data_IF_119270088104
#
_entry.id   IF_119270088104
#
_cell.length_a   1.000
_cell.length_b   1.000
_cell.length_c   1.000
_cell.angle_alpha   90.00
_cell.angle_beta   90.00
_cell.angle_gamma   90.00
#
_symmetry.space_group_name_H-M   'P 1'
#
loop_
_entity.id
_entity.type
_entity.pdbx_description
1 polymer ?
#
# COMPACT_ATOMS: atom_id res chain seq x y z
N UNK A 1 -22.94 -41.88 36.12
CA UNK A 1 -24.02 -40.88 37.42
C UNK A 1 -24.50 -40.08 36.42
N UNK A 2 -25.75 -40.41 36.11
CA UNK A 2 -26.71 -39.77 35.16
C UNK A 2 -26.88 -37.98 35.92
N UNK A 3 -27.07 -37.05 34.67
CA UNK A 3 -27.57 -35.92 35.97
C UNK A 3 -28.63 -35.79 34.46
N UNK A 4 -29.36 -35.21 34.35
CA UNK A 4 -30.45 -35.39 34.06
C UNK A 4 -30.79 -33.49 33.19
N UNK A 5 -31.27 -33.55 31.59
CA UNK A 5 -31.59 -32.63 31.18
C UNK A 5 -32.93 -31.41 32.01
N UNK A 6 -32.62 -30.32 31.40
CA UNK A 6 -33.82 -29.18 31.68
C UNK A 6 -33.95 -28.07 30.05
N UNK A 7 -35.33 -29.17 29.77
CA UNK A 7 -35.75 -27.60 28.37
C UNK A 7 -35.85 -26.61 29.21
N UNK A 8 -35.74 -25.47 28.69
CA UNK A 8 -36.48 -23.97 28.96
C UNK A 8 -36.64 -23.93 27.56
N UNK A 9 -38.28 -24.06 27.44
CA UNK A 9 -39.46 -23.25 26.20
C UNK A 9 -39.23 -21.77 26.17
N UNK A 10 -38.53 -21.26 25.37
CA UNK A 10 -38.30 -19.63 24.90
C UNK A 10 -39.43 -19.46 23.71
N UNK A 11 -39.99 -18.87 23.79
CA UNK A 11 -41.01 -18.54 22.68
C UNK A 11 -40.53 -17.70 21.35
N UNK A 12 -40.32 -18.52 20.14
CA UNK A 12 -40.30 -17.60 18.81
C UNK A 12 -41.16 -16.79 18.19
N UNK A 13 -41.32 -15.27 18.63
CA UNK A 13 -41.89 -14.48 17.67
C UNK A 13 -40.77 -14.83 16.17
N UNK A 14 -41.69 -15.10 15.06
CA UNK A 14 -41.43 -14.88 13.90
C UNK A 14 -41.50 -13.35 13.89
N UNK A 15 -39.96 -12.89 12.94
CA UNK A 15 -40.03 -12.09 12.26
C UNK A 15 -39.94 -11.83 10.59
N UNK A 16 -41.16 -12.27 9.73
CA UNK A 16 -41.16 -12.54 8.60
C UNK A 16 -40.20 -10.95 7.78
N UNK A 17 -39.19 -11.01 7.71
CA UNK A 17 -38.62 -10.09 6.54
C UNK A 17 -39.17 -10.44 5.03
N UNK A 18 -40.13 -9.75 4.44
CA UNK A 18 -39.92 -9.84 3.25
C UNK A 18 -38.77 -9.66 2.35
N UNK A 19 -38.08 -10.70 2.00
CA UNK A 19 -37.01 -9.71 0.92
C UNK A 19 -37.57 -10.07 -0.34
N UNK A 20 -37.46 -8.83 -0.79
CA UNK A 20 -37.61 -8.53 -2.55
C UNK A 20 -36.89 -8.74 -3.06
N UNK A 21 -36.78 -9.57 -4.55
CA UNK A 21 -35.66 -9.61 -4.91
C UNK A 21 -35.10 -8.47 -5.93
N UNK A 22 -33.92 -7.90 -5.85
CA UNK A 22 -33.23 -7.10 -6.34
C UNK A 22 -33.08 -8.07 -7.63
N UNK A 23 -33.80 -8.09 -8.68
CA UNK A 23 -33.39 -7.97 -9.93
C UNK A 23 -32.40 -7.27 -10.29
N UNK A 24 -31.82 -7.73 -10.71
CA UNK A 24 -30.06 -7.01 -11.47
C UNK A 24 -30.88 -6.71 -12.77
N UNK A 25 -31.47 -4.93 -12.69
CA UNK A 25 -31.14 -4.53 -14.32
C UNK A 25 -30.68 -5.00 -15.19
N UNK A 26 -30.25 -5.76 -15.90
CA UNK A 26 -29.62 -6.52 -17.42
C UNK A 26 -30.01 -4.60 -18.09
N UNK A 27 -28.69 -3.96 -18.28
CA UNK A 27 -28.37 -2.93 -19.26
C UNK A 27 -28.77 -3.05 -20.44
N UNK A 28 -30.20 -2.85 -21.23
CA UNK A 28 -30.73 -3.43 -22.14
C UNK A 28 -30.18 -2.12 -23.22
N UNK A 29 -29.27 -2.68 -24.66
CA UNK A 29 -29.33 -1.91 -25.26
C UNK A 29 -30.05 -0.99 -25.73
N UNK A 30 -29.80 0.69 -25.80
CA UNK A 30 -31.28 1.57 -26.28
C UNK A 30 -30.92 1.89 -27.69
N UNK A 31 -31.82 0.82 -28.49
CA UNK A 31 -31.30 0.47 -30.09
C UNK A 31 -32.75 1.59 -30.29
N UNK A 32 -32.59 2.08 -31.61
CA UNK A 32 -34.72 2.05 -32.50
C UNK A 32 -34.75 0.91 -32.24
N UNK A 33 -36.07 1.00 -32.13
CA UNK A 33 -37.35 -0.11 -32.59
C UNK A 33 -36.82 -0.91 -31.54
N UNK A 34 -36.25 -1.19 -30.71
CA UNK A 34 -36.18 -2.33 -29.47
C UNK A 34 -37.16 -2.06 -28.27
N UNK A 35 -37.63 -2.49 -27.13
CA UNK A 35 -38.82 -2.25 -26.43
C UNK A 35 -38.24 -1.57 -25.74
N UNK A 36 -39.40 -0.75 -25.44
CA UNK A 36 -39.02 0.41 -23.92
C UNK A 36 -40.33 -0.23 -22.73
N UNK A 37 -39.90 0.20 -21.96
CA UNK A 37 -40.90 0.69 -20.26
C UNK A 37 -42.12 0.98 -20.24
N UNK A 38 -42.10 2.34 -20.35
CA UNK A 38 -42.32 3.38 -19.83
C UNK A 38 -42.98 4.60 -21.19
N UNK A 39 -43.88 4.75 -21.36
CA UNK A 39 -44.04 5.81 -22.58
C UNK A 39 -43.69 7.27 -22.07
N UNK A 40 -42.94 8.42 -23.07
CA UNK A 40 -42.50 9.13 -22.96
C UNK A 40 -41.32 9.03 -21.95
N UNK A 41 -40.65 8.10 -21.50
CA UNK A 41 -39.34 8.31 -21.38
C UNK A 41 -38.17 8.93 -22.24
N UNK A 42 -37.37 9.42 -21.81
CA UNK A 42 -36.25 9.86 -22.27
C UNK A 42 -34.87 9.33 -21.75
N UNK A 43 -34.13 8.77 -22.52
CA UNK A 43 -32.30 8.04 -22.50
C UNK A 43 -31.65 8.63 -23.43
N UNK A 44 -30.74 9.46 -22.80
CA UNK A 44 -29.69 9.76 -23.73
C UNK A 44 -28.31 8.62 -24.19
N UNK A 45 -28.58 8.12 -25.49
CA UNK A 45 -27.53 7.55 -25.44
C UNK A 45 -26.17 7.34 -26.99
N UNK A 46 -25.37 7.23 -26.56
CA UNK A 46 -24.52 7.32 -27.44
C UNK A 46 -24.80 8.96 -28.31
N UNK A 47 -24.64 10.22 -27.76
CA UNK A 47 -24.82 11.29 -28.32
C UNK A 47 -26.15 11.49 -29.43
N UNK A 48 -27.37 11.05 -28.73
CA UNK A 48 -28.36 10.82 -29.00
C UNK A 48 -29.79 10.70 -27.94
N UNK A 49 -30.94 11.80 -28.05
CA UNK A 49 -31.61 11.49 -27.13
C UNK A 49 -33.02 11.01 -27.39
N UNK A 50 -33.25 9.62 -27.10
CA UNK A 50 -33.93 8.38 -27.63
C UNK A 50 -35.52 8.69 -26.91
N UNK A 51 -36.28 8.50 -27.50
CA UNK A 51 -37.92 8.71 -26.53
C UNK A 51 -38.64 7.43 -26.87
N UNK A 52 -38.84 6.89 -26.25
CA UNK A 52 -40.02 5.89 -25.84
C UNK A 52 -41.52 6.05 -26.76
N UNK A 53 -41.78 5.56 -27.47
CA UNK A 53 -43.09 5.81 -28.47
C UNK A 53 -44.11 4.69 -28.21
N UNK A 54 -44.96 4.93 -28.54
CA UNK A 54 -46.23 3.49 -28.84
C UNK A 54 -46.37 3.79 -30.44
N UNK A 55 -45.71 2.31 -30.75
CA UNK A 55 -46.05 1.84 -31.90
C UNK A 55 -46.73 0.75 -32.33
N UNK A 56 -48.08 0.72 -32.49
CA UNK A 56 -49.21 -0.16 -32.44
C UNK A 56 -50.07 -0.72 -31.00
N UNK A 57 -49.55 -1.98 -30.45
CA UNK A 57 -49.61 -2.24 -29.14
C UNK A 57 -48.72 -2.13 -28.37
N UNK A 58 -47.68 -1.99 -28.94
CA UNK A 58 -45.79 -1.98 -28.06
C UNK A 58 -45.48 -0.56 -27.90
N UNK A 59 -44.35 -0.52 -26.80
CA UNK A 59 -43.82 0.61 -26.80
C UNK A 59 -42.33 0.32 -27.38
N UNK A 60 -41.79 1.47 -28.35
CA UNK A 60 -40.34 1.01 -28.72
C UNK A 60 -39.83 2.53 -28.44
N UNK A 61 -38.38 2.05 -28.29
CA UNK A 61 -37.33 3.11 -28.78
C UNK A 61 -37.59 4.09 -29.97
N UNK A 62 -37.85 5.30 -30.73
CA UNK A 62 -37.83 6.33 -31.49
C UNK A 62 -36.00 5.91 -32.07
N UNK A 63 -36.27 7.14 -33.08
CA UNK A 63 -34.62 6.40 -34.14
C UNK A 63 -33.55 7.62 -33.06
N UNK A 64 -34.12 7.96 -32.28
CA UNK A 64 -33.09 9.20 -31.43
C UNK A 64 -32.58 10.49 -32.10
N UNK A 65 -32.74 11.70 -31.40
CA UNK A 65 -32.23 12.77 -31.87
C UNK A 65 -31.32 13.34 -31.17
N UNK A 66 -30.34 13.64 -31.93
CA UNK A 66 -28.64 14.24 -31.80
C UNK A 66 -28.77 15.41 -30.85
N UNK A 67 -28.13 15.30 -29.79
CA UNK A 67 -28.52 16.25 -28.44
C UNK A 67 -27.55 17.27 -29.43
N UNK A 68 -27.92 18.51 -29.88
CA UNK A 68 -27.60 19.60 -30.37
C UNK A 68 -26.55 19.82 -28.93
N UNK A 69 -25.50 20.47 -29.30
CA UNK A 69 -24.89 21.36 -28.66
C UNK A 69 -25.22 22.52 -29.16
N UNK A 70 -24.67 23.79 -27.72
CA UNK A 70 -25.51 24.79 -27.83
C UNK A 70 -24.27 25.77 -28.98
N UNK A 71 -24.53 25.92 -30.28
CA UNK A 71 -23.22 26.77 -30.68
C UNK A 71 -23.16 27.90 -29.87
N UNK A 72 -22.09 28.52 -29.63
CA UNK A 72 -21.78 29.36 -29.33
C UNK A 72 -21.84 30.99 -29.70
N UNK A 73 -23.20 31.97 -29.13
CA UNK A 73 -23.51 32.75 -29.54
C UNK A 73 -22.29 34.10 -30.08
N UNK A 74 -22.23 34.68 -30.64
CA UNK A 74 -20.84 35.44 -30.61
C UNK A 74 -21.28 36.43 -30.34
N UNK A 75 -20.47 36.65 -28.73
CA UNK A 75 -20.39 37.45 -27.67
C UNK A 75 -19.69 38.77 -28.39
N UNK A 76 -20.21 40.23 -28.24
CA UNK A 76 -19.13 41.07 -28.27
C UNK A 76 -18.37 41.26 -27.44
N UNK A 77 -17.25 41.44 -27.74
CA UNK A 77 -16.36 41.15 -26.51
C UNK A 77 -16.05 42.84 -26.02
N UNK A 78 -16.58 43.00 -24.94
CA UNK A 78 -16.35 44.33 -24.32
C UNK A 78 -14.83 43.60 -23.28
N UNK A 79 -13.93 44.21 -23.51
CA UNK A 79 -12.90 44.09 -23.05
C UNK A 79 -12.84 43.95 -21.40
N UNK A 80 -12.42 42.10 -20.73
CA UNK A 80 -13.09 42.60 -19.69
C UNK A 80 -11.59 42.82 -18.89
N UNK A 81 -11.91 43.66 -18.03
CA UNK A 81 -10.93 43.60 -16.90
C UNK A 81 -10.10 42.09 -16.27
N UNK A 82 -9.30 41.93 -16.26
CA UNK A 82 -8.72 40.37 -15.79
C UNK A 82 -9.06 40.44 -14.64
N UNK A 83 -10.19 39.61 -14.00
CA UNK A 83 -10.66 39.08 -12.96
C UNK A 83 -9.13 38.42 -12.32
N UNK A 84 -8.86 38.81 -11.24
CA UNK A 84 -7.80 38.31 -10.91
C UNK A 84 -7.98 36.68 -10.63
N UNK A 85 -7.09 35.72 -11.37
CA UNK A 85 -7.12 34.56 -11.25
C UNK A 85 -6.90 34.14 -9.45
N UNK A 86 -7.91 33.25 -9.11
CA UNK A 86 -8.09 32.81 -7.59
C UNK A 86 -6.71 32.99 -7.17
N UNK A 87 -5.67 33.43 -6.40
CA UNK A 87 -4.75 33.42 -5.43
C UNK A 87 -5.17 32.02 -4.69
N UNK A 88 -4.22 30.75 -5.51
CA UNK A 88 -4.24 29.71 -4.96
C UNK A 88 -3.78 29.64 -3.31
N UNK A 89 -4.14 29.64 -2.57
CA UNK A 89 -3.37 29.68 -0.73
C UNK A 89 -2.58 28.45 -0.85
N UNK A 90 -1.43 28.86 -0.27
CA UNK A 90 -0.87 27.77 0.19
C UNK A 90 0.40 28.57 0.91
N UNK A 91 0.73 27.07 1.55
CA UNK A 91 1.58 27.72 3.12
C UNK A 91 3.23 27.48 2.48
N UNK A 92 3.53 28.52 3.06
CA UNK A 92 5.33 28.44 2.52
C UNK A 92 6.06 27.97 3.84
N UNK A 93 6.95 27.22 3.33
CA UNK A 93 7.41 26.28 4.37
C UNK A 93 8.59 27.60 5.53
N UNK A 94 8.28 27.22 6.55
CA UNK A 94 9.01 27.61 7.97
C UNK A 94 9.64 27.12 8.47
N UNK A 95 11.07 27.02 8.92
CA UNK A 95 12.06 26.25 9.92
C UNK A 95 10.88 26.37 11.41
N UNK A 96 11.24 25.34 12.57
CA UNK A 96 10.27 25.06 13.83
C UNK A 96 10.89 26.32 14.08
N UNK A 97 10.30 27.16 14.94
CA UNK A 97 10.24 28.01 16.02
C UNK A 97 10.98 27.74 17.24
N UNK A 98 11.56 26.72 17.33
CA UNK A 98 12.24 26.16 18.90
C UNK A 98 13.22 25.33 17.85
N UNK A 99 14.65 25.33 18.08
CA UNK A 99 15.91 24.41 17.88
C UNK A 99 15.73 22.89 17.96
N UNK A 100 16.13 22.54 17.19
CA UNK A 100 16.17 21.09 16.92
C UNK A 100 17.13 20.33 18.06
N UNK A 101 16.69 19.11 18.90
CA UNK A 101 17.55 18.86 20.07
C UNK A 101 18.04 17.86 19.44
N UNK A 102 19.46 16.98 19.61
CA UNK A 102 20.31 16.49 19.17
C UNK A 102 19.32 14.72 18.30
N UNK A 103 19.96 14.40 16.85
CA UNK A 103 19.17 13.32 16.17
C UNK A 103 19.20 12.65 17.35
N UNK A 104 20.50 11.54 17.58
CA UNK A 104 20.25 10.50 18.82
C UNK A 104 19.42 10.81 19.61
N UNK A 105 18.75 11.44 20.33
CA UNK A 105 17.95 11.54 21.50
C UNK A 105 16.70 10.99 20.69
N UNK A 106 16.44 11.07 19.25
CA UNK A 106 15.32 10.58 18.42
C UNK A 106 15.24 8.82 17.65
N UNK A 107 16.58 8.64 18.36
CA UNK A 107 16.98 7.35 17.85
C UNK A 107 16.45 6.29 18.60
N UNK A 108 15.39 6.12 18.58
CA UNK A 108 14.87 4.76 20.17
C UNK A 108 15.18 4.01 19.87
N UNK A 109 16.08 3.37 20.45
CA UNK A 109 16.67 2.01 21.00
C UNK A 109 15.07 0.94 20.84
N UNK A 110 15.34 -0.20 19.89
CA UNK A 110 14.60 -0.89 20.49
C UNK A 110 15.21 -1.97 21.46
N UNK A 111 13.92 -2.79 22.65
CA UNK A 111 14.53 -3.51 23.75
C UNK A 111 13.38 -4.49 23.54
N UNK A 112 13.55 -5.21 22.13
CA UNK A 112 12.18 -6.20 22.13
C UNK A 112 13.38 -7.92 22.27
N UNK A 113 12.80 -8.88 22.35
CA UNK A 113 13.41 -10.25 22.68
C UNK A 113 13.56 -10.69 21.38
N UNK A 114 13.88 -10.26 20.40
CA UNK A 114 14.58 -11.21 18.94
C UNK A 114 15.64 -10.36 18.61
N UNK A 115 16.29 -8.98 19.50
CA UNK A 115 17.41 -8.45 19.52
C UNK A 115 18.26 -9.63 20.57
N UNK A 116 17.66 -9.94 21.40
CA UNK A 116 18.36 -10.66 22.58
C UNK A 116 18.67 -12.19 22.33
N UNK A 117 17.81 -12.64 21.39
CA UNK A 117 17.97 -14.50 20.98
C UNK A 117 17.38 -14.44 19.74
N UNK A 118 18.69 -13.27 18.85
CA UNK A 118 18.41 -13.85 17.65
C UNK A 118 18.73 -15.53 16.99
N UNK A 119 17.85 -16.01 16.50
CA UNK A 119 17.69 -16.62 15.13
C UNK A 119 16.37 -16.90 14.53
N UNK A 120 15.57 -15.65 14.62
CA UNK A 120 13.99 -16.00 13.49
C UNK A 120 13.57 -14.81 13.02
N UNK A 121 14.45 -13.38 13.54
CA UNK A 121 13.61 -12.04 12.94
C UNK A 121 14.86 -11.44 13.28
N UNK A 122 15.45 -11.11 12.16
CA UNK A 122 16.30 -10.03 12.31
C UNK A 122 15.84 -8.82 11.87
N UNK A 123 14.34 -8.61 11.37
CA UNK A 123 13.73 -7.42 11.16
C UNK A 123 13.46 -6.08 12.32
N UNK A 124 14.37 -5.21 12.37
CA UNK A 124 14.12 -4.09 12.95
C UNK A 124 13.69 -3.36 13.04
N UNK A 125 12.57 -2.86 14.44
CA UNK A 125 11.39 -2.03 14.25
C UNK A 125 11.97 -0.86 14.91
N UNK A 126 13.49 -0.67 15.38
CA UNK A 126 14.31 0.99 15.89
C UNK A 126 15.45 0.75 15.30
N UNK A 127 16.26 1.51 16.68
CA UNK A 127 17.57 1.27 16.24
C UNK A 127 18.25 0.37 17.45
N UNK A 128 19.75 0.38 16.63
CA UNK A 128 20.31 0.68 15.84
C UNK A 128 19.76 0.54 14.62
N UNK A 129 20.27 1.14 13.36
CA UNK A 129 20.40 0.66 12.25
C UNK A 129 20.93 -0.71 11.83
N UNK A 130 19.89 -1.63 11.34
CA UNK A 130 20.48 -2.74 10.70
C UNK A 130 20.77 -2.77 9.21
N UNK A 131 22.37 -3.54 9.25
CA UNK A 131 23.03 -3.37 7.89
C UNK A 131 22.93 -4.46 7.10
N UNK A 132 22.00 -5.58 7.53
CA UNK A 132 22.25 -6.94 6.42
C UNK A 132 21.75 -6.97 4.97
N UNK A 133 21.05 -5.73 4.52
CA UNK A 133 20.82 -5.80 3.08
C UNK A 133 21.27 -4.37 2.61
N UNK A 134 21.93 -4.02 1.44
CA UNK A 134 22.24 -3.06 0.52
C UNK A 134 20.55 -2.09 0.88
N UNK A 135 20.87 -1.18 1.26
CA UNK A 135 19.52 0.15 1.38
C UNK A 135 19.73 1.16 0.70
N UNK A 136 20.78 1.45 -0.43
CA UNK A 136 21.38 2.49 -1.12
C UNK A 136 22.36 2.66 -1.56
N UNK A 137 22.17 3.38 -2.76
CA UNK A 137 22.85 3.10 -4.57
C UNK A 137 22.22 2.55 -5.46
N UNK A 138 22.84 2.03 -6.48
CA UNK A 138 21.67 1.52 -7.72
C UNK A 138 21.70 -0.54 -7.06
N UNK A 139 21.39 -0.96 -7.53
CA UNK A 139 20.99 -2.18 -7.32
C UNK A 139 20.61 -2.74 -8.47
N UNK A 140 20.77 -3.99 -9.16
CA UNK A 140 19.97 -4.90 -10.36
C UNK A 140 19.39 -5.68 -9.54
N UNK A 141 18.06 -6.27 -10.48
CA UNK A 141 16.80 -6.85 -10.23
C UNK A 141 16.81 -8.01 -11.31
N UNK A 142 16.80 -9.04 -11.42
CA UNK A 142 16.04 -10.17 -12.25
C UNK A 142 15.17 -10.04 -12.11
N UNK A 143 14.40 -10.00 -13.77
CA UNK A 143 13.15 -10.26 -13.64
C UNK A 143 12.99 -11.95 -14.91
N UNK A 144 12.81 -13.13 -14.55
CA UNK A 144 13.27 -14.27 -14.88
C UNK A 144 11.54 -14.78 -15.43
N UNK A 145 11.09 -15.17 -16.82
CA UNK A 145 9.85 -15.68 -16.24
C UNK A 145 9.66 -17.17 -16.94
N UNK A 146 9.56 -17.97 -15.87
CA UNK A 146 9.20 -19.34 -15.73
C UNK A 146 8.24 -20.14 -16.43
N UNK A 147 8.18 -21.19 -17.44
CA UNK A 147 6.98 -22.07 -17.67
C UNK A 147 6.98 -23.16 -17.69
N UNK A 148 6.45 -23.82 -17.94
CA UNK A 148 6.35 -25.53 -17.24
C UNK A 148 5.55 -26.61 -18.51
N UNK A 149 6.10 -27.34 -18.67
CA UNK A 149 5.70 -28.96 -19.72
C UNK A 149 3.98 -28.62 -20.23
N UNK A 150 3.34 -28.52 -18.75
CA UNK A 150 1.96 -28.83 -19.14
C UNK A 150 1.47 -27.29 -19.78
N UNK A 151 1.55 -26.49 -19.38
CA UNK A 151 1.59 -24.24 -19.04
C UNK A 151 2.65 -23.29 -19.54
N UNK A 152 2.28 -23.48 -21.13
CA UNK A 152 3.31 -22.96 -21.63
C UNK A 152 3.39 -21.01 -20.68
N UNK A 153 3.99 -20.62 -21.31
CA UNK A 153 4.24 -19.04 -20.75
C UNK A 153 3.95 -18.03 -22.40
N UNK A 154 2.88 -16.98 -22.23
CA UNK A 154 2.60 -16.05 -23.33
C UNK A 154 3.55 -15.69 -23.88
N UNK A 155 3.10 -15.33 -25.24
CA UNK A 155 4.51 -14.65 -26.39
C UNK A 155 4.65 -13.28 -25.33
N UNK A 156 3.61 -12.16 -25.30
CA UNK A 156 3.89 -10.95 -24.54
C UNK A 156 4.04 -11.24 -23.13
N UNK A 157 4.66 -11.48 -22.62
CA UNK A 157 4.79 -11.31 -20.97
C UNK A 157 5.28 -10.33 -20.38
N UNK A 158 5.58 -9.25 -21.29
CA UNK A 158 6.22 -8.01 -20.95
C UNK A 158 4.91 -7.15 -20.88
N UNK A 159 4.11 -6.79 -21.32
CA UNK A 159 3.01 -6.33 -21.63
C UNK A 159 2.54 -6.51 -20.17
N UNK A 160 2.77 -7.23 -19.70
CA UNK A 160 1.88 -7.68 -18.19
C UNK A 160 2.89 -7.13 -16.61
N UNK A 161 4.29 -7.35 -17.02
CA UNK A 161 4.97 -6.75 -16.31
C UNK A 161 5.60 -5.13 -16.21
N UNK A 162 5.84 -4.78 -17.29
CA UNK A 162 6.41 -3.71 -17.85
C UNK A 162 6.08 -2.21 -16.49
N UNK A 163 4.83 -2.03 -16.54
CA UNK A 163 4.21 -1.21 -15.55
C UNK A 163 4.33 -1.46 -13.97
N UNK A 164 4.39 -2.46 -13.83
CA UNK A 164 4.73 -2.90 -12.38
C UNK A 164 6.48 -3.05 -12.06
N UNK A 165 7.19 -3.32 -13.33
CA UNK A 165 8.38 -2.76 -12.99
C UNK A 165 9.06 -1.41 -12.42
N UNK A 166 8.61 -0.38 -13.46
CA UNK A 166 8.23 1.13 -13.06
C UNK A 166 7.62 1.62 -12.14
N UNK A 167 6.41 1.14 -11.84
CA UNK A 167 5.59 1.52 -10.28
C UNK A 167 7.39 1.39 -9.09
N UNK A 168 7.70 -0.12 -8.83
CA UNK A 168 8.21 -0.47 -8.31
C UNK A 168 9.80 0.10 -8.27
N UNK A 169 10.26 0.64 -9.05
CA UNK A 169 11.46 1.27 -9.10
C UNK A 169 11.21 2.87 -8.89
N UNK A 170 10.20 4.02 -8.79
CA UNK A 170 9.80 4.75 -8.56
C UNK A 170 9.29 5.05 -7.41
N UNK A 171 8.54 3.19 -6.89
CA UNK A 171 8.13 3.79 -5.48
C UNK A 171 9.24 3.92 -4.59
N UNK A 172 10.54 2.83 -4.95
CA UNK A 172 11.65 2.73 -3.98
C UNK A 172 12.54 4.30 -3.96
N UNK A 173 12.87 4.45 -5.62
CA UNK A 173 13.30 5.95 -5.76
C UNK A 173 12.56 7.38 -4.91
N UNK A 174 11.35 7.20 -4.90
CA UNK A 174 10.58 8.47 -4.30
C UNK A 174 10.60 8.16 -2.50
N UNK A 175 10.26 6.95 -2.08
CA UNK A 175 10.38 6.54 -0.81
C UNK A 175 12.10 6.56 0.23
N UNK A 176 12.66 6.71 -0.67
CA UNK A 176 14.12 6.50 -0.21
C UNK A 176 15.20 8.22 -0.66
N UNK A 177 14.28 8.79 -1.21
CA UNK A 177 14.62 9.92 -1.68
C UNK A 177 15.81 9.58 -2.72
N UNK A 178 15.79 9.22 -3.76
CA UNK A 178 16.77 8.99 -4.61
C UNK A 178 18.37 8.22 -4.41
N UNK A 179 18.08 8.11 -2.59
CA UNK A 179 19.42 7.08 -1.98
C UNK A 179 19.05 5.44 -2.81
N UNK A 180 18.17 5.20 -2.41
CA UNK A 180 17.88 3.81 -3.31
C UNK A 180 17.19 3.48 -4.99
N UNK A 181 17.78 2.95 -5.79
CA UNK A 181 17.45 2.97 -7.36
C UNK A 181 17.56 1.55 -7.59
N UNK A 182 16.41 0.51 -8.52
CA UNK A 182 16.24 -0.40 -8.79
C UNK A 182 16.46 -0.33 -10.25
N UNK A 183 17.39 -1.00 -10.79
CA UNK A 183 17.74 -1.47 -12.39
C UNK A 183 17.40 -3.28 -12.71
N UNK A 184 16.61 -3.06 -13.74
CA UNK A 184 16.32 -4.72 -14.02
C UNK A 184 16.44 -4.76 -15.12
N UNK A 185 16.84 -6.51 -14.68
CA UNK A 185 17.27 -6.81 -15.98
C UNK A 185 16.38 -8.20 -16.30
N UNK A 186 16.11 -8.33 -17.49
CA UNK A 186 14.81 -9.34 -17.90
C UNK A 186 15.18 -9.99 -18.52
N UNK A 187 14.67 -11.28 -18.29
CA UNK A 187 14.71 -12.47 -19.34
C UNK A 187 14.32 -11.93 -20.71
N UNK A 188 15.23 -12.28 -21.79
CA UNK A 188 14.28 -12.01 -23.03
C UNK A 188 13.08 -13.74 -23.61
N UNK A 189 13.51 -14.73 -22.78
CA UNK A 189 12.69 -16.17 -23.38
C UNK A 189 11.81 -16.42 -21.87
N UNK A 190 10.34 -17.48 -22.15
CA UNK A 190 10.48 -18.50 -20.72
C UNK A 190 11.48 -19.12 -20.50
N UNK A 191 11.95 -19.43 -19.18
CA UNK A 191 13.08 -20.75 -18.82
C UNK A 191 12.13 -21.76 -18.25
N UNK A 192 12.08 -22.99 -19.31
CA UNK A 192 11.10 -23.95 -19.08
C UNK A 192 12.20 -25.12 -18.18
N UNK A 193 10.83 -24.86 -16.28
CA UNK A 193 10.75 -25.58 -15.23
C UNK A 193 11.07 -27.10 -16.28
N UNK A 194 11.83 -28.57 -15.40
CA UNK A 194 11.59 -29.89 -15.68
C UNK A 194 10.32 -30.58 -15.69
N UNK A 195 9.70 -30.19 -14.65
CA UNK A 195 8.58 -30.90 -14.35
C UNK A 195 7.32 -30.19 -14.57
N UNK A 196 6.01 -30.69 -14.65
CA UNK A 196 4.75 -30.18 -14.75
C UNK A 196 4.32 -29.47 -13.92
N UNK A 197 3.46 -28.26 -13.74
CA UNK A 197 3.28 -27.15 -12.70
C UNK A 197 2.86 -27.89 -11.20
N UNK A 198 1.89 -29.03 -11.58
CA UNK A 198 1.19 -29.59 -10.54
C UNK A 198 2.27 -30.46 -9.60
N UNK A 199 3.54 -30.28 -9.90
CA UNK A 199 4.54 -30.92 -9.19
C UNK A 199 5.40 -29.71 -8.19
N UNK A 200 4.97 -28.78 -8.48
CA UNK A 200 5.29 -27.85 -7.60
C UNK A 200 4.39 -26.64 -6.74
N UNK A 201 3.03 -27.80 -6.34
CA UNK A 201 2.21 -27.35 -5.52
C UNK A 201 2.43 -26.65 -4.64
N UNK A 202 2.50 -25.08 -4.48
CA UNK A 202 2.44 -24.65 -3.28
C UNK A 202 0.70 -23.91 -2.54
N UNK A 203 0.13 -24.27 -1.60
CA UNK A 203 -1.09 -24.14 -0.81
C UNK A 203 -1.01 -24.02 0.41
N UNK A 204 -1.51 -22.68 0.50
CA UNK A 204 -1.64 -22.72 2.16
C UNK A 204 -2.58 -23.72 2.64
N UNK A 205 -3.32 -24.16 2.53
CA UNK A 205 -4.18 -25.12 2.77
C UNK A 205 -3.07 -26.48 3.06
N UNK A 206 -2.29 -26.64 2.24
CA UNK A 206 -1.71 -27.71 2.36
C UNK A 206 -0.14 -27.23 3.21
N UNK A 207 -0.27 -27.31 4.70
CA UNK A 207 1.50 -26.72 5.24
C UNK A 207 2.40 -28.10 5.25
N UNK A 208 1.94 -29.37 4.20
CA UNK A 208 3.29 -30.26 4.61
C UNK A 208 3.97 -30.49 3.54
N UNK A 209 3.53 -30.01 2.37
CA UNK A 209 4.07 -30.28 1.09
C UNK A 209 4.56 -28.41 0.56
N UNK A 210 3.77 -27.76 1.33
CA UNK A 210 4.16 -26.00 1.01
C UNK A 210 5.65 -26.02 0.99
N UNK A 211 6.78 -26.57 1.94
CA UNK A 211 8.22 -26.05 2.24
C UNK A 211 8.94 -26.78 0.95
N UNK A 212 8.27 -28.15 1.15
CA UNK A 212 9.53 -29.08 0.06
C UNK A 212 9.22 -28.83 -1.41
N UNK A 213 8.04 -28.16 -1.71
CA UNK A 213 7.40 -28.30 -2.92
C UNK A 213 8.10 -26.52 -3.27
N UNK A 214 8.05 -25.67 -2.50
CA UNK A 214 8.79 -24.39 -2.47
C UNK A 214 10.40 -24.48 -2.94
N UNK A 215 10.96 -25.40 -1.84
CA UNK A 215 12.87 -25.68 -2.19
C UNK A 215 12.86 -26.43 -3.61
N UNK A 216 11.45 -27.45 -3.93
CA UNK A 216 12.13 -27.91 -5.41
C UNK A 216 11.71 -26.95 -6.23
N UNK A 217 10.75 -25.89 -6.21
CA UNK A 217 10.42 -24.92 -7.08
C UNK A 217 11.40 -23.88 -7.11
N UNK A 218 12.58 -23.87 -6.21
CA UNK A 218 13.11 -22.16 -6.21
C UNK A 218 14.73 -23.14 -6.88
N UNK A 219 14.96 -24.43 -6.35
CA UNK A 219 16.35 -24.80 -7.23
C UNK A 219 16.08 -25.39 -8.43
N UNK A 220 14.83 -25.57 -8.71
CA UNK A 220 14.72 -25.95 -10.52
C UNK A 220 14.91 -24.46 -11.38
N UNK A 221 14.12 -23.88 -10.64
CA UNK A 221 14.02 -22.25 -11.40
C UNK A 221 15.23 -21.61 -11.41
N UNK A 222 16.59 -21.90 -10.65
CA UNK A 222 17.49 -21.30 -10.24
C UNK A 222 18.83 -22.41 -11.09
N UNK A 223 18.54 -23.02 -11.10
CA UNK A 223 19.39 -24.33 -11.99
C UNK A 223 19.14 -24.33 -13.74
N UNK A 224 17.61 -23.96 -13.82
CA UNK A 224 17.69 -23.67 -15.57
C UNK A 224 17.23 -22.35 -15.69
N UNK A 225 17.51 -21.06 -15.02
CA UNK A 225 17.79 -19.86 -15.66
C UNK A 225 19.14 -19.76 -15.61
N UNK A 226 20.07 -20.38 -14.33
CA UNK A 226 21.86 -20.40 -14.81
C UNK A 226 22.22 -20.79 -15.70
N UNK A 227 21.96 -21.59 -16.59
CA UNK A 227 22.51 -22.04 -17.91
C UNK A 227 21.96 -21.02 -19.12
N UNK A 228 21.11 -20.10 -19.06
CA UNK A 228 20.44 -18.80 -19.76
C UNK A 228 20.66 -17.51 -19.71
N UNK A 229 20.92 -17.50 -18.18
CA UNK A 229 20.49 -15.66 -17.98
C UNK A 229 21.71 -15.96 -17.24
N UNK A 230 22.63 -14.76 -17.43
CA UNK A 230 23.39 -13.88 -16.96
C UNK A 230 23.79 -13.29 -15.41
N UNK A 231 23.75 -13.84 -13.83
CA UNK A 231 23.53 -13.59 -12.99
C UNK A 231 24.57 -12.31 -12.44
N UNK A 232 25.45 -12.29 -13.25
CA UNK A 232 26.55 -10.92 -13.07
C UNK A 232 25.91 -9.48 -12.05
N UNK A 233 26.33 -9.24 -11.11
CA UNK A 233 26.01 -8.68 -10.66
C UNK A 233 24.42 -8.30 -9.84
N UNK A 234 23.92 -9.40 -10.20
CA UNK A 234 22.48 -9.65 -9.32
C UNK A 234 22.33 -9.54 -8.18
N UNK A 235 21.22 -9.10 -7.34
CA UNK A 235 21.37 -8.73 -6.25
C UNK A 235 20.09 -9.66 -5.99
N UNK A 236 18.97 -9.40 -6.96
CA UNK A 236 17.98 -10.26 -6.28
C UNK A 236 16.84 -10.41 -7.62
N UNK A 237 16.50 -12.18 -7.24
CA UNK A 237 15.85 -12.28 -8.78
C UNK A 237 14.27 -12.47 -8.14
N UNK A 238 13.15 -11.92 -9.14
CA UNK A 238 12.32 -12.04 -9.16
C UNK A 238 11.55 -13.01 -10.59
N UNK A 239 10.78 -14.45 -9.98
CA UNK A 239 10.27 -14.74 -11.29
C UNK A 239 8.84 -15.04 -11.03
N UNK A 240 8.12 -15.00 -12.44
CA UNK A 240 7.13 -14.73 -12.70
C UNK A 240 6.23 -15.83 -13.47
N UNK A 241 5.29 -16.31 -13.49
CA UNK A 241 4.53 -17.94 -13.45
C UNK A 241 3.54 -17.19 -15.21
N UNK A 242 3.51 -18.51 -15.54
CA UNK A 242 2.37 -18.14 -16.51
C UNK A 242 0.93 -17.89 -16.42
N UNK A 243 0.31 -16.98 -17.23
CA UNK A 243 -1.32 -16.40 -17.17
C UNK A 243 -2.05 -17.75 -16.73
N UNK A 244 -2.49 -18.13 -15.47
CA UNK A 244 -3.73 -19.20 -15.40
C UNK A 244 -2.87 -20.16 -14.98
N UNK A 245 -1.51 -19.88 -14.59
CA UNK A 245 -0.94 -20.75 -13.37
C UNK A 245 -2.10 -21.10 -12.00
N UNK A 246 -2.26 -22.41 -12.00
CA UNK A 246 -3.46 -22.84 -10.74
C UNK A 246 -2.87 -23.75 -9.37
N UNK A 247 -1.55 -24.11 -9.52
CA UNK A 247 -1.28 -24.99 -8.41
C UNK A 247 -0.02 -24.00 -7.40
N UNK A 248 0.26 -23.08 -7.82
CA UNK A 248 1.16 -22.32 -7.07
C UNK A 248 0.44 -20.93 -6.42
N UNK A 249 -0.94 -21.46 -5.58
CA UNK A 249 -1.46 -20.20 -4.99
C UNK A 249 -0.66 -19.49 -4.18
N UNK A 250 0.39 -19.95 -3.07
CA UNK A 250 1.01 -19.18 -2.51
C UNK A 250 2.27 -18.12 -2.91
N UNK A 251 2.79 -17.21 -2.81
CA UNK A 251 3.83 -16.59 -2.91
C UNK A 251 5.04 -17.21 -1.76
N UNK A 252 5.85 -17.12 -2.73
CA UNK A 252 7.29 -18.25 -2.30
C UNK A 252 8.55 -16.92 -2.08
N UNK A 253 9.12 -16.35 -1.35
CA UNK A 253 10.33 -15.97 -1.16
C UNK A 253 11.54 -16.19 -0.14
N UNK A 254 12.55 -15.85 -1.02
CA UNK A 254 13.59 -16.26 0.28
C UNK A 254 14.76 -14.93 0.30
N UNK A 255 15.37 -14.59 1.62
CA UNK A 255 15.83 -13.37 2.28
C UNK A 255 17.28 -13.75 2.35
N UNK A 256 17.76 -12.58 2.58
CA UNK A 256 19.16 -12.96 2.41
C UNK A 256 19.59 -13.39 3.63
N UNK A 257 18.69 -14.05 5.05
CA UNK A 257 18.69 -14.72 6.05
C UNK A 257 18.83 -15.90 6.18
N UNK A 258 17.71 -16.10 5.21
CA UNK A 258 16.97 -17.59 5.62
C UNK A 258 18.65 -18.48 5.10
N UNK A 259 18.51 -19.59 5.76
CA UNK A 259 19.31 -21.05 5.02
C UNK A 259 19.46 -21.30 3.41
N UNK A 260 17.89 -21.42 2.77
CA UNK A 260 17.70 -21.62 1.17
C UNK A 260 18.13 -20.78 0.72
N UNK A 261 18.01 -19.63 0.85
CA UNK A 261 18.63 -18.56 0.06
C UNK A 261 20.36 -19.12 -0.13
N UNK A 262 20.77 -19.26 1.29
CA UNK A 262 22.23 -19.50 0.85
C UNK A 262 22.84 -20.64 0.10
N UNK A 263 21.96 -21.28 -0.37
CA UNK A 263 22.53 -22.51 -1.61
C UNK A 263 22.14 -21.52 -2.65
N UNK A 264 21.53 -20.83 -2.41
CA UNK A 264 21.10 -20.74 -4.33
C UNK A 264 22.39 -19.76 -4.62
N UNK A 265 23.26 -20.36 -5.11
CA UNK A 265 24.70 -20.05 -6.20
C UNK A 265 24.60 -19.92 -7.39
N UNK A 266 24.59 -19.09 -8.57
CA UNK A 266 24.79 -19.30 -9.90
C UNK A 266 26.35 -19.27 -10.18
N UNK A 267 26.67 -19.42 -11.35
CA UNK A 267 27.77 -19.49 -11.92
C UNK A 267 28.60 -18.10 -11.94
N UNK A 268 28.05 -17.03 -11.68
CA UNK A 268 28.90 -15.92 -11.40
C UNK A 268 29.00 -15.40 -9.87
N UNK A 269 27.83 -16.12 -8.93
CA UNK A 269 27.88 -15.86 -7.67
C UNK A 269 26.45 -16.19 -6.89
N UNK A 270 26.35 -15.88 -5.70
CA UNK A 270 25.03 -16.13 -5.27
C UNK A 270 24.37 -14.82 -4.95
N UNK A 271 22.99 -14.88 -5.50
CA UNK A 271 22.18 -14.01 -5.41
C UNK A 271 21.48 -13.70 -3.62
N UNK A 272 20.92 -12.13 -3.46
CA UNK A 272 20.68 -12.13 -2.02
C UNK A 272 19.30 -12.37 -1.28
N UNK A 273 18.21 -12.42 -2.33
CA UNK A 273 16.88 -12.83 -2.24
C UNK A 273 16.60 -13.62 -3.69
N UNK A 274 15.23 -14.03 -3.40
CA UNK A 274 14.24 -14.23 -4.39
C UNK A 274 12.70 -14.37 -4.01
N UNK A 275 11.71 -14.28 -5.19
CA UNK A 275 10.61 -13.94 -4.94
C UNK A 275 9.97 -14.64 -6.35
N UNK A 276 8.62 -15.39 -5.97
CA UNK A 276 7.32 -15.79 -6.77
C UNK A 276 6.69 -15.67 -6.41
N UNK A 277 5.97 -14.55 -7.15
CA UNK A 277 4.73 -14.63 -6.35
C UNK A 277 3.48 -15.49 -6.53
N UNK A 278 3.24 -16.54 -7.30
CA UNK A 278 2.29 -17.29 -7.31
C UNK A 278 0.99 -16.47 -7.96
N UNK A 279 0.00 -17.04 -7.72
CA UNK A 279 -1.49 -16.44 -8.69
C UNK A 279 -1.78 -14.98 -8.10
N UNK A 280 -0.72 -14.24 -6.99
CA UNK A 280 -0.45 -13.12 -6.95
C UNK A 280 -0.48 -11.66 -7.94
N UNK A 281 0.32 -12.37 -9.45
CA UNK A 281 0.47 -11.47 -10.62
C UNK A 281 -1.08 -11.18 -11.20
N UNK A 282 -1.55 -12.63 -11.24
CA UNK A 282 -3.47 -12.22 -12.16
C UNK A 282 -4.08 -11.73 -11.58
N UNK A 283 -3.89 -11.30 -10.34
CA UNK A 283 -5.36 -10.00 -9.42
C UNK A 283 -5.50 -8.78 -9.68
N UNK A 284 -6.25 -8.59 -10.26
CA UNK A 284 -6.55 -6.89 -11.06
C UNK A 284 -6.96 -6.09 -10.40
N UNK A 285 -7.24 -6.84 -9.00
CA UNK A 285 -7.65 -5.79 -7.67
C UNK A 285 -5.83 -5.20 -6.75
N UNK A 286 -5.14 -5.93 -7.33
CA UNK A 286 -4.07 -6.04 -6.51
C UNK A 286 -2.91 -5.60 -7.47
N UNK A 287 -2.39 -4.29 -6.80
CA UNK A 287 -1.02 -3.48 -7.81
C UNK A 287 -0.18 -5.06 -7.58
N UNK A 288 0.68 -5.41 -8.92
CA UNK A 288 1.60 -6.63 -8.58
C UNK A 288 2.97 -6.12 -7.94
N UNK A 289 2.88 -4.58 -8.29
CA UNK A 289 4.15 -3.77 -8.19
C UNK A 289 4.14 -3.46 -6.25
N UNK A 290 3.16 -3.19 -5.99
CA UNK A 290 2.88 -3.21 -3.80
C UNK A 290 3.44 -4.81 -3.77
N UNK A 291 3.07 -5.82 -4.12
CA UNK A 291 3.96 -6.76 -3.60
C UNK A 291 5.42 -6.81 -3.71
N UNK A 292 6.00 -6.66 -5.31
CA UNK A 292 7.68 -6.36 -5.08
C UNK A 292 7.68 -5.68 -3.93
N UNK A 293 6.96 -4.53 -4.07
CA UNK A 293 8.10 -3.36 -2.47
C UNK A 293 7.50 -4.00 -1.04
N UNK A 294 6.61 -4.62 -0.71
CA UNK A 294 6.36 -5.34 0.31
C UNK A 294 7.14 -6.53 0.68
N UNK A 295 7.19 -7.16 -0.26
CA UNK A 295 8.40 -8.08 -0.06
C UNK A 295 9.89 -7.86 -0.19
N UNK A 296 10.46 -7.04 -1.25
CA UNK A 296 11.55 -6.75 -1.09
C UNK A 296 11.87 -5.72 -0.21
N UNK A 297 10.80 -5.02 0.60
CA UNK A 297 11.02 -4.33 1.98
C UNK A 297 11.52 -5.25 3.11
N UNK A 298 10.91 -6.61 3.04
CA UNK A 298 11.46 -7.54 4.07
C UNK A 298 12.62 -8.01 3.74
N UNK A 299 13.34 -8.08 2.51
CA UNK A 299 14.95 -8.00 2.03
C UNK A 299 15.58 -7.12 2.30
N UNK A 300 15.08 -5.86 2.59
CA UNK A 300 15.93 -4.80 2.99
C UNK A 300 15.55 -4.47 4.66
N UNK A 301 15.31 -5.62 5.61
CA UNK A 301 15.09 -5.62 7.07
C UNK A 301 13.69 -4.79 7.39
N UNK A 302 13.03 -4.33 6.76
CA UNK A 302 11.79 -3.33 6.78
C UNK A 302 10.74 -4.83 7.39
N UNK A 303 10.34 -4.36 8.45
CA UNK A 303 9.22 -5.23 9.45
C UNK A 303 8.01 -4.92 8.82
N UNK A 304 6.58 -6.08 9.39
CA UNK A 304 5.82 -6.22 9.45
C UNK A 304 5.20 -5.32 10.36
N UNK A 305 4.76 -3.66 10.25
CA UNK A 305 4.09 -3.29 11.24
C UNK A 305 2.59 -3.65 12.14
N UNK A 306 1.90 -4.02 11.67
CA UNK A 306 0.51 -4.47 12.44
C UNK A 306 0.80 -6.38 12.59
N UNK A 307 -0.33 -6.88 13.63
CA UNK A 307 -0.52 -8.42 13.60
C UNK A 307 -1.81 -8.50 12.74
N UNK A 308 -2.34 -9.93 12.08
CA UNK A 308 -3.52 -10.36 11.96
C UNK A 308 -4.29 -10.49 12.90
N UNK A 309 -3.83 -10.20 14.41
CA UNK A 309 -4.69 -10.60 15.59
C UNK A 309 -5.09 -9.47 16.34
N UNK A 310 -4.72 -8.26 15.84
CA UNK A 310 -5.12 -7.03 16.27
C UNK A 310 -5.39 -5.77 15.12
N UNK A 311 -6.60 -5.34 15.21
CA UNK A 311 -6.83 -4.28 14.22
C UNK A 311 -5.90 -3.06 14.50
N UNK A 312 -5.53 -3.11 13.66
CA UNK A 312 -4.23 -1.82 13.46
C UNK A 312 -4.59 -1.06 12.08
N UNK A 313 -4.88 0.57 12.86
CA UNK A 313 -5.01 1.10 11.32
C UNK A 313 -3.99 1.66 10.30
N UNK A 314 -2.95 1.17 10.79
CA UNK A 314 -1.30 1.27 9.93
C UNK A 314 -1.34 0.44 8.89
N UNK A 315 -2.07 -1.15 9.07
CA UNK A 315 -2.87 -1.93 7.89
C UNK A 315 -3.26 -1.21 6.62
N UNK A 316 -3.85 0.26 6.98
CA UNK A 316 -4.27 0.71 5.98
C UNK A 316 -3.55 1.72 5.05
N UNK A 317 -2.23 2.40 6.37
CA UNK A 317 -1.39 3.34 5.93
C UNK A 317 -0.50 3.03 5.69
N UNK A 318 0.45 2.01 5.71
CA UNK A 318 1.85 1.66 5.63
C UNK A 318 1.54 0.22 4.64
N UNK A 319 2.64 0.46 3.76
CA UNK A 319 3.02 -0.87 2.68
C UNK A 319 3.55 -2.19 3.51
N UNK A 320 4.17 -2.28 4.37
CA UNK A 320 4.78 -2.80 5.18
C UNK A 320 3.66 -3.31 6.40
N UNK A 321 2.46 -3.10 6.29
CA UNK A 321 1.46 -3.07 7.26
C UNK A 321 0.35 -4.14 6.44
N UNK A 322 0.16 -3.97 5.04
CA UNK A 322 -0.67 -4.32 4.19
C UNK A 322 -0.16 -3.59 2.85
N UNK A 323 -0.17 -4.21 1.54
CA UNK A 323 0.25 -4.13 0.07
C UNK A 323 -0.28 -3.45 -0.69
N UNK A 324 -2.22 -4.47 0.03
CA UNK A 324 -3.22 -3.76 -0.64
C UNK A 324 -4.03 -2.94 0.24
N UNK A 325 -3.07 -1.69 0.79
CA UNK A 325 -4.01 -1.19 1.61
C UNK A 325 -4.40 0.51 0.80
N UNK A 326 -4.98 1.21 1.78
CA UNK A 326 -5.37 2.80 1.27
C UNK A 326 -3.88 3.61 0.27
N UNK A 327 -3.01 3.51 1.20
CA UNK A 327 -2.01 4.58 1.31
C UNK A 327 -0.73 3.51 1.27
N UNK A 328 -0.62 2.93 0.39
CA UNK A 328 0.69 2.18 -0.04
C UNK A 328 2.33 2.83 0.01
N UNK A 329 2.17 3.81 1.29
CA UNK A 329 3.19 4.56 1.61
C UNK A 329 3.96 3.94 2.56
N UNK A 330 5.30 3.96 3.15
CA UNK A 330 6.36 3.67 4.15
C UNK A 330 5.81 5.06 5.01
N UNK A 331 5.89 4.46 6.13
CA UNK A 331 6.12 5.91 7.25
C UNK A 331 7.26 6.25 7.38
N UNK A 332 7.65 7.39 8.25
CA UNK A 332 8.28 8.60 8.23
C UNK A 332 9.51 7.47 9.21
N UNK A 333 8.72 7.08 10.68
CA UNK A 333 9.76 5.89 11.19
C UNK A 333 10.28 5.03 10.35
N UNK A 334 9.65 4.33 9.76
CA UNK A 334 10.38 3.14 8.70
C UNK A 334 11.50 3.94 7.95
N UNK A 335 10.99 4.89 7.20
CA UNK A 335 12.09 5.32 6.51
C UNK A 335 13.64 5.92 7.32
N UNK A 336 13.13 6.41 8.25
CA UNK A 336 14.30 6.94 9.10
C UNK A 336 15.21 5.92 9.54
N UNK A 337 14.05 4.79 10.04
CA UNK A 337 14.99 3.31 10.50
C UNK A 337 15.84 2.87 9.44
N UNK A 338 15.55 2.46 7.72
CA UNK A 338 15.93 2.21 7.07
C UNK A 338 17.59 2.94 6.13
N UNK A 339 17.30 4.47 7.29
CA UNK A 339 18.00 5.68 6.29
C UNK A 339 17.90 6.13 5.75
N UNK A 340 16.88 5.97 4.89
CA UNK A 340 16.13 6.86 3.99
C UNK A 340 16.02 8.21 4.14
N UNK A 341 15.13 8.38 5.38
CA UNK A 341 14.58 10.01 5.35
C UNK A 341 16.04 10.54 6.32
N UNK A 342 16.61 11.53 5.75
CA UNK A 342 17.98 12.09 6.02
C UNK A 342 17.49 12.43 7.57
N UNK A 343 18.74 12.73 8.53
CA UNK A 343 18.81 13.42 9.75
C UNK A 343 17.85 15.09 9.45
N UNK A 344 18.37 15.77 8.60
CA UNK A 344 17.85 17.10 8.56
C UNK A 344 16.53 17.47 8.65
N UNK A 345 15.57 16.37 7.55
CA UNK A 345 14.38 16.14 7.72
C UNK A 345 13.46 15.56 8.72
N UNK A 346 14.39 15.39 9.86
CA UNK A 346 13.60 14.88 11.37
C UNK A 346 13.80 16.20 12.27
N UNK A 347 12.62 16.98 12.64
CA UNK A 347 12.25 17.39 13.78
C UNK A 347 12.44 16.47 15.50
N UNK A 348 13.56 16.87 16.14
CA UNK A 348 14.03 15.83 17.08
C UNK A 348 13.84 17.05 18.61
N UNK A 349 12.87 16.79 19.14
CA UNK A 349 12.56 17.40 20.50
C UNK A 349 12.06 16.55 21.53
N UNK A 350 13.24 16.99 22.71
CA UNK A 350 12.81 16.25 23.99
C UNK A 350 11.80 16.88 24.62
N UNK A 351 10.87 15.72 25.31
CA UNK A 351 9.77 16.61 26.08
C UNK A 351 9.98 17.16 27.35
N UNK A 352 11.18 17.09 27.85
CA UNK A 352 11.69 17.97 28.88
C UNK A 352 11.57 19.32 28.61
N UNK A 353 11.96 19.68 27.63
CA UNK A 353 12.09 21.01 27.08
C UNK A 353 11.45 21.67 26.00
N UNK A 354 10.64 20.90 25.69
CA UNK A 354 8.92 21.03 24.67
C UNK A 354 9.11 22.53 25.27
N UNK A 355 8.54 23.34 24.38
CA UNK A 355 7.67 24.69 25.01
C UNK A 355 6.94 24.74 23.80
N UNK A 356 6.38 25.60 23.44
CA UNK A 356 4.99 25.15 22.33
C UNK A 356 5.62 25.77 20.88
N UNK A 357 5.89 25.06 19.92
CA UNK A 357 6.73 25.26 19.28
C UNK A 357 5.70 24.84 17.57
N UNK A 358 5.80 25.95 16.57
CA UNK A 358 4.84 25.83 15.50
C UNK A 358 6.26 24.51 14.66
N UNK A 359 5.58 24.05 13.57
CA UNK A 359 6.17 23.41 12.71
C UNK A 359 5.32 23.29 11.69
N UNK A 360 5.95 23.21 10.64
CA UNK A 360 5.73 22.90 9.40
C UNK A 360 5.84 22.14 8.69
N UNK A 361 5.38 21.02 8.14
CA UNK A 361 5.73 19.90 7.88
C UNK A 361 5.42 19.53 6.50
N UNK A 362 6.57 19.13 5.58
CA UNK A 362 5.99 18.47 4.52
C UNK A 362 5.50 17.32 4.53
N UNK A 363 4.76 16.88 3.33
CA UNK A 363 3.83 16.03 2.85
C UNK A 363 5.47 14.82 2.97
N UNK A 364 5.51 12.96 3.39
CA UNK A 364 6.25 12.03 3.81
C UNK A 364 6.44 12.22 2.01
N UNK A 365 5.75 12.01 1.27
CA UNK A 365 5.44 11.82 -0.06
C UNK A 365 6.00 12.35 -1.09
N UNK A 366 6.58 13.99 -0.54
CA UNK A 366 6.97 15.21 -1.80
C UNK A 366 8.54 15.27 -1.22
N UNK A 367 9.12 15.67 -2.59
CA UNK A 367 10.38 15.72 -2.17
C UNK A 367 11.26 17.29 -2.04
N UNK A 368 9.95 18.13 -2.09
CA UNK A 368 10.82 19.22 -1.02
C UNK A 368 11.38 19.52 0.61
N UNK A 369 12.32 20.34 0.39
CA UNK A 369 13.28 20.77 1.54
C UNK A 369 12.25 21.45 2.67
N UNK A 370 12.61 20.40 3.38
CA UNK A 370 12.54 20.77 5.07
C UNK A 370 11.79 19.99 5.98
N UNK A 371 11.16 19.83 7.00
CA UNK A 371 10.84 18.97 7.90
C UNK A 371 9.60 18.13 7.65
N UNK A 372 10.11 17.04 7.26
CA UNK A 372 9.25 15.94 7.08
C UNK A 372 8.38 14.68 8.02
N UNK A 373 9.05 14.99 9.56
CA UNK A 373 8.92 14.02 10.88
C UNK A 373 9.55 14.71 11.92
N UNK A 374 8.58 14.77 13.16
CA UNK A 374 8.54 15.12 14.21
C UNK A 374 8.50 13.89 14.86
N UNK A 375 10.01 13.33 15.94
CA UNK A 375 9.83 12.77 17.08
C UNK A 375 10.60 13.12 18.21
N UNK A 376 8.90 12.75 19.29
CA UNK A 376 9.56 13.47 20.72
C UNK A 376 9.56 11.80 21.48
N UNK A 377 10.60 11.89 21.84
CA UNK A 377 10.74 10.95 23.06
C UNK A 377 9.97 11.07 24.34
N UNK A 378 9.42 9.94 24.54
CA UNK A 378 8.37 10.03 26.18
C UNK A 378 9.00 8.74 27.11
N UNK A 379 10.21 7.67 26.76
CA UNK A 379 10.78 7.28 27.25
C UNK A 379 12.24 6.69 26.91
N UNK A 380 12.77 5.98 26.88
CA UNK A 380 14.20 5.00 26.31
C UNK A 380 13.47 4.09 25.33
N UNK A 381 11.95 3.59 25.02
CA UNK A 381 11.67 2.87 24.03
C UNK A 381 10.93 3.12 23.57
N UNK A 382 10.20 4.62 23.76
CA UNK A 382 9.07 4.94 23.25
C UNK A 382 8.88 6.47 22.61
N UNK A 383 8.42 6.27 21.66
CA UNK A 383 7.85 7.88 20.99
C UNK A 383 6.92 8.34 20.93
N UNK A 384 6.55 9.77 20.92
CA UNK A 384 5.39 10.25 19.77
C UNK A 384 6.16 10.82 17.75
N UNK A 385 5.61 10.27 17.23
CA UNK A 385 6.09 10.46 15.90
C UNK A 385 4.68 11.21 15.03
N UNK A 386 4.69 12.24 14.61
CA UNK A 386 3.85 13.02 13.31
C UNK A 386 4.41 13.02 12.48
N UNK A 387 3.44 13.15 11.18
CA UNK A 387 3.84 13.47 9.71
C UNK A 387 2.77 13.72 9.29
N UNK A 388 3.17 14.57 8.36
CA UNK A 388 2.10 15.31 6.56
C UNK A 388 1.77 13.74 5.99
N UNK A 389 0.60 13.61 5.33
CA UNK A 389 0.33 12.56 4.58
C UNK A 389 -0.43 13.35 3.43
N UNK A 390 -0.01 13.03 2.13
CA UNK A 390 -0.97 13.53 1.08
C UNK A 390 -1.34 12.04 0.28
N UNK A 391 -1.93 11.69 -0.33
CA UNK A 391 -2.49 11.42 -1.98
C UNK A 391 -1.29 11.33 -2.64
N UNK A 392 -0.86 9.90 -3.78
CA UNK A 392 0.08 10.41 -4.37
C UNK A 392 -0.25 9.02 -5.87
N UNK A 393 0.55 8.61 -6.45
CA UNK A 393 0.67 8.06 -7.42
C UNK A 393 -0.01 6.11 -7.06
N UNK A 394 0.53 6.28 -5.92
CA UNK A 394 0.86 4.69 -5.32
C UNK A 394 -0.53 4.48 -4.26
N UNK A 395 -1.08 5.69 -3.72
CA UNK A 395 -2.21 5.32 -3.04
C UNK A 395 -3.44 4.64 -3.93
N UNK A 396 -3.97 3.69 -3.67
CA UNK A 396 -5.09 3.23 -3.89
C UNK A 396 -6.01 4.43 -3.75
N UNK A 397 -7.35 4.30 -5.26
CA UNK A 397 -7.81 5.47 -5.36
C UNK A 397 -9.15 5.63 -4.43
N UNK A 398 -8.83 5.89 -3.39
CA UNK A 398 -10.01 6.63 -1.84
C UNK A 398 -10.26 8.31 -2.38
N UNK A 399 -11.44 8.64 -1.93
CA UNK A 399 -11.63 10.03 -1.58
C UNK A 399 -10.63 10.45 -0.56
N UNK A 400 -9.90 11.68 -1.14
CA UNK A 400 -9.01 11.91 -0.33
C UNK A 400 -8.98 12.53 1.25
N UNK A 401 -9.32 11.72 2.04
CA UNK A 401 -9.50 11.43 3.14
C UNK A 401 -8.45 11.39 4.18
N UNK A 402 -7.17 11.36 3.13
CA UNK A 402 -6.14 10.84 4.44
C UNK A 402 -4.88 11.61 3.63
N UNK A 403 -5.57 13.09 3.54
CA UNK A 403 -4.85 14.13 3.40
C UNK A 403 -4.46 14.59 4.64
N UNK A 404 -3.59 15.07 5.42
CA UNK A 404 -3.55 15.45 6.92
C UNK A 404 -2.30 15.13 7.34
N UNK A 405 -2.62 15.43 8.87
CA UNK A 405 -1.26 15.17 9.95
C UNK A 405 -1.64 13.60 10.32
N UNK A 406 -0.94 12.39 10.44
CA UNK A 406 -0.52 11.43 11.08
C UNK A 406 0.03 11.82 12.14
N UNK A 407 -0.34 11.12 13.72
CA UNK A 407 0.13 11.17 15.22
C UNK A 407 -0.05 9.43 15.43
N UNK A 408 1.10 8.95 16.03
CA UNK A 408 1.25 7.63 16.00
C UNK A 408 2.55 7.56 16.84
N UNK A 409 2.28 6.28 18.42
CA UNK A 409 3.45 6.11 18.94
C UNK A 409 4.34 4.88 18.08
N UNK A 410 5.93 5.34 18.74
CA UNK A 410 6.53 3.72 18.37
C UNK A 410 6.65 2.94 19.91
N UNK A 411 6.48 2.13 19.74
CA UNK A 411 7.15 1.07 21.09
C UNK A 411 8.35 0.02 20.51
N UNK A 412 9.57 0.19 21.19
CA UNK A 412 10.67 -0.24 20.94
C UNK A 412 10.76 -1.56 21.50
N UNK A 413 9.97 -2.04 22.54
CA UNK A 413 9.49 -3.13 23.33
C UNK A 413 9.28 -4.43 22.62
N UNK A 414 8.32 -4.19 21.42
CA UNK A 414 7.14 -4.33 20.40
C UNK A 414 8.03 -5.53 19.52
N UNK A 415 7.83 -6.38 19.06
CA UNK A 415 8.82 -6.90 17.97
C UNK A 415 8.04 -6.80 16.12
N UNK A 416 8.54 -7.45 15.39
CA UNK A 416 8.10 -7.17 13.88
C UNK A 416 6.87 -8.17 14.07
N UNK A 417 5.45 -7.52 13.34
CA UNK A 417 4.96 -8.08 13.70
C UNK A 417 3.31 -7.78 14.87
N UNK A 418 4.18 -7.08 15.74
CA UNK A 418 3.38 -6.90 16.83
C UNK A 418 3.36 -5.20 16.66
N UNK A 419 2.11 -4.39 16.60
CA UNK A 419 1.88 -3.23 16.56
C UNK A 419 2.75 -1.98 16.77
N UNK A 420 4.23 -2.01 16.87
CA UNK A 420 5.06 -1.47 17.44
C UNK A 420 4.97 -0.01 16.84
N UNK A 421 4.15 0.35 15.52
CA UNK A 421 3.84 1.85 15.17
C UNK A 421 2.15 1.55 15.88
N UNK A 422 1.34 2.52 16.12
CA UNK A 422 0.34 2.35 16.83
C UNK A 422 -0.15 4.11 16.24
N UNK A 423 -1.05 4.22 15.60
CA UNK A 423 -1.65 5.47 15.10
C UNK A 423 -2.77 5.79 16.81
N UNK A 424 -2.55 7.32 16.98
CA UNK A 424 -3.82 7.43 17.92
C UNK A 424 -5.14 7.83 17.17
N UNK A 425 -6.25 7.50 17.77
CA UNK A 425 -7.72 7.28 17.23
C UNK A 425 -8.71 8.47 17.68
N UNK A 426 -9.02 9.04 17.15
CA UNK A 426 -9.54 10.20 17.40
C UNK A 426 -11.03 9.95 18.08
N UNK A 427 -11.24 10.24 19.18
CA UNK A 427 -12.52 9.82 19.71
C UNK A 427 -13.83 10.13 18.89
N UNK A 428 -14.68 9.48 18.80
CA UNK A 428 -16.33 9.85 18.44
C UNK A 428 -16.27 9.64 16.26
N UNK A 429 -14.86 9.40 15.72
CA UNK A 429 -14.60 9.04 14.59
C UNK A 429 -15.24 8.05 14.07
N UNK A 430 -16.51 8.05 12.94
CA UNK A 430 -16.50 6.69 12.51
C UNK A 430 -15.66 6.02 11.87
N UNK A 431 -15.60 4.13 12.06
CA UNK A 431 -14.89 3.53 11.17
C UNK A 431 -14.99 3.74 9.64
N UNK A 432 -14.43 3.99 8.70
CA UNK A 432 -14.35 3.88 7.28
C UNK A 432 -13.09 2.48 6.42
N UNK A 433 -13.62 2.05 5.87
CA UNK A 433 -13.00 1.17 5.21
C UNK A 433 -13.11 0.75 3.47
N UNK A 434 -12.66 0.12 2.71
CA UNK A 434 -12.89 0.36 1.60
C UNK A 434 -12.40 -1.10 0.57
N UNK A 435 -13.85 -1.62 -0.13
CA UNK A 435 -13.28 -3.35 -0.45
C UNK A 435 -12.43 -3.41 -1.81
N UNK A 436 -12.41 -2.17 -2.18
CA UNK A 436 -11.52 -1.74 -3.77
C UNK A 436 -10.23 -1.87 -3.04
N UNK A 437 -9.34 -1.30 -1.84
CA UNK A 437 -8.79 -1.18 -1.75
C UNK A 437 -8.01 -2.37 -0.39
N UNK A 438 -8.73 -2.47 -0.83
CA UNK A 438 -8.98 -4.21 1.03
C UNK A 438 -8.75 -3.71 2.16
N UNK A 439 -9.37 -2.40 2.32
CA UNK A 439 -8.79 -2.51 3.74
C UNK A 439 -9.93 -2.72 4.85
N UNK A 440 -9.99 -3.23 5.61
CA UNK A 440 -10.88 -3.35 6.80
C UNK A 440 -11.36 -1.94 7.78
N UNK A 441 -12.65 -1.91 7.88
CA UNK A 441 -13.08 -0.65 8.43
C UNK A 441 -12.55 -0.23 9.83
N UNK A 442 -11.97 1.30 10.03
CA UNK A 442 -10.57 1.39 10.68
C UNK A 442 -11.30 3.13 11.41
N UNK A 443 -11.44 3.72 12.24
CA UNK A 443 -11.42 4.94 12.45
C UNK A 443 -10.66 5.68 11.98
N UNK A 444 -10.39 6.89 11.30
CA UNK A 444 -9.87 7.47 10.45
C UNK A 444 -8.73 8.34 11.40
N UNK A 445 -7.55 7.94 11.18
CA UNK A 445 -6.58 8.69 12.43
C UNK A 445 -6.26 10.00 11.85
N UNK A 446 -6.69 10.40 10.89
CA UNK A 446 -5.69 12.02 10.46
C UNK A 446 -5.92 12.81 11.26
N UNK A 447 -5.97 13.88 11.80
CA UNK A 447 -5.93 15.30 11.84
C UNK A 447 -6.14 15.96 11.44
N UNK A 448 -7.02 17.14 10.68
CA UNK A 448 -7.48 17.79 10.13
C UNK A 448 -7.20 19.71 10.45
N UNK A 449 -7.32 20.08 9.63
CA UNK A 449 -7.03 21.71 9.96
C UNK A 449 -8.10 22.05 11.01
N UNK A 450 -7.25 22.73 12.39
CA UNK A 450 -8.10 22.96 13.52
C UNK A 450 -8.58 21.76 14.48
N UNK A 451 -8.42 20.59 14.09
CA UNK A 451 -8.21 19.52 15.02
C UNK A 451 -7.05 19.42 15.93
N UNK A 452 -7.33 18.71 17.31
CA UNK A 452 -6.39 18.52 18.19
C UNK A 452 -6.47 17.17 18.77
N UNK A 453 -5.26 16.93 19.59
CA UNK A 453 -5.34 15.38 20.20
C UNK A 453 -3.86 15.60 20.90
N UNK A 454 -4.33 14.19 22.14
CA UNK A 454 -3.42 14.79 23.48
C UNK A 454 -2.90 13.19 23.59
N UNK A 455 -1.46 13.10 23.81
CA UNK A 455 -1.07 11.67 23.52
C UNK A 455 0.37 12.01 24.75
N UNK A 456 0.57 10.81 25.34
CA UNK A 456 1.74 10.95 26.40
C UNK A 456 2.00 12.07 26.91
N UNK A 457 1.15 12.88 27.15
CA UNK A 457 1.33 14.41 27.98
C UNK A 457 1.93 15.60 26.85
N UNK A 458 1.64 15.76 25.88
CA UNK A 458 2.05 16.19 24.43
C UNK A 458 0.47 16.54 23.64
N UNK A 459 0.22 17.98 23.58
CA UNK A 459 -0.85 18.07 22.64
C UNK A 459 -0.13 18.00 21.21
N UNK A 460 -0.77 18.20 20.41
CA UNK A 460 -0.15 18.44 18.88
C UNK A 460 -1.74 18.71 18.29
N UNK A 461 -2.03 20.26 17.26
CA UNK A 461 -2.96 20.78 17.22
C UNK A 461 -2.64 21.16 15.79
N UNK A 462 -3.25 20.98 14.57
CA UNK A 462 -3.20 21.32 13.05
C UNK A 462 -3.35 22.50 12.79
N UNK A 463 -2.87 23.60 12.83
CA UNK A 463 -3.21 25.01 12.82
C UNK A 463 -3.46 25.45 11.34
N UNK A 464 -2.63 24.90 10.18
CA UNK A 464 -2.91 25.20 9.34
C UNK A 464 -2.83 23.75 7.96
N UNK A 465 -3.66 23.46 7.20
CA UNK A 465 -3.27 22.08 5.84
C UNK A 465 -3.37 22.51 4.54
N UNK A 466 -2.86 22.96 3.96
CA UNK A 466 -2.51 23.12 2.43
C UNK A 466 -1.89 22.25 1.88
N UNK A 467 -0.78 22.65 1.00
CA UNK A 467 0.36 21.70 0.32
C UNK A 467 1.32 21.34 1.57
N UNK A 468 1.63 22.08 2.77
CA UNK A 468 1.76 21.61 3.52
C UNK A 468 0.95 21.38 4.96
N UNK A 469 1.40 20.90 6.12
CA UNK A 469 0.66 20.85 6.67
C UNK A 469 1.14 21.65 7.98
N UNK A 470 0.95 23.07 8.76
CA UNK A 470 1.37 23.44 9.93
C UNK A 470 0.54 23.02 11.49
N UNK A 471 1.24 23.14 12.30
CA UNK A 471 1.43 21.92 13.72
C UNK A 471 1.87 22.79 14.67
N UNK A 472 0.95 22.94 15.66
CA UNK A 472 2.01 23.36 17.46
C UNK A 472 1.95 21.85 17.77
N UNK A 473 2.93 22.17 19.23
CA UNK A 473 3.63 21.01 19.20
C UNK A 473 3.46 21.64 20.93
N UNK A 474 2.69 21.47 22.06
CA UNK A 474 2.59 21.65 23.18
C UNK A 474 3.00 20.90 24.39
N UNK A 475 3.41 21.16 25.78
CA UNK A 475 3.22 20.23 26.80
C UNK A 475 1.10 20.07 27.00
N UNK A 476 0.94 18.80 27.57
CA UNK A 476 -0.60 19.22 28.01
C UNK A 476 -0.02 19.76 29.20
N UNK A 477 -1.31 20.79 29.36
CA UNK A 477 -1.53 21.65 30.79
C UNK A 477 -2.73 20.75 31.43
#
# INVERSE_FOLDING_TARGET
>A
MRIKENLVKGLLIGLTIALIPVTAVSAQKTTPGSLCKVLNQKVVYQKKTYTCNKSGKKLVWNNGVAVKMPTPTPTVTVAATPTPSPKIESITYSPPSQTSANIQTCEIKEKNKNRENPPTSLLPTGFPRHTIAQKTGTVKWALIPLDFSDLQGEANFRSRIDEQMKLTSEWFETVSEGKFKVEWVVADKWVRLPNPSSDYKIDRSDNLDRVPNGLKLWNDAMTQSDKVFDFTGIQTVNFILPKGEDFITETSQGFPWDAAVKNLVTNEGSVSSFSIPGKFMDSEKKGYWSYFVHEFGHAMALPHIGSSREPNPFLGLDIMGNQDGESRELSGWMRFVAGWLPDERVYCQELSTLKSTEVTLIPISQSDNGIKMVVIPVSETKAVVIESRRENKFSCQMPSKRNGVLVYTYDGTLMHGENFLKPITIEGRASEGSSNCMVQPYPNPILYRGEKISVEGITIEVIDSLNYDKIRISKRS
#
